data_IF_000126105502
#
_entry.id   IF_000126105502
#
_cell.length_a   1.000
_cell.length_b   1.000
_cell.length_c   1.000
_cell.angle_alpha   90.00
_cell.angle_beta   90.00
_cell.angle_gamma   90.00
#
_symmetry.space_group_name_H-M   'P 1'
#
loop_
_entity.id
_entity.type
_entity.pdbx_description
1 polymer ?
#
# COMPACT_ATOMS: atom_id res chain seq x y z
N UNK A 1 -29.41 48.38 -45.52
CA UNK A 1 -28.38 47.98 -45.73
C UNK A 1 -27.83 46.65 -45.50
N UNK A 2 -27.95 45.97 -46.00
CA UNK A 2 -27.59 44.34 -45.41
C UNK A 2 -25.92 44.05 -45.85
N UNK A 3 -25.35 43.88 -44.91
CA UNK A 3 -24.00 43.05 -44.73
C UNK A 3 -23.74 42.24 -43.15
N UNK A 4 -24.39 41.27 -42.79
CA UNK A 4 -23.79 40.05 -42.75
C UNK A 4 -22.70 39.54 -42.04
N UNK A 5 -21.97 39.44 -41.49
CA UNK A 5 -21.17 38.00 -40.66
C UNK A 5 -21.31 37.37 -39.58
N UNK A 6 -21.84 36.36 -40.26
CA UNK A 6 -22.29 35.05 -39.15
C UNK A 6 -20.77 34.75 -38.92
N UNK A 7 -20.56 34.25 -37.68
CA UNK A 7 -19.59 33.30 -37.36
C UNK A 7 -17.81 33.50 -37.45
N UNK A 8 -17.38 33.02 -35.96
CA UNK A 8 -16.40 32.07 -36.03
C UNK A 8 -16.80 30.73 -34.80
N UNK A 9 -17.67 31.20 -34.09
CA UNK A 9 -18.11 30.24 -33.44
C UNK A 9 -18.41 28.43 -33.69
N UNK A 10 -18.59 28.38 -35.10
CA UNK A 10 -18.72 26.89 -36.15
C UNK A 10 -17.27 26.58 -36.20
N UNK A 11 -16.47 27.09 -36.85
CA UNK A 11 -15.12 26.86 -37.11
C UNK A 11 -14.35 25.81 -35.82
N UNK A 12 -14.45 26.52 -34.81
CA UNK A 12 -13.72 25.78 -33.23
C UNK A 12 -14.39 24.16 -32.91
N UNK A 13 -15.87 24.49 -33.22
CA UNK A 13 -16.76 23.08 -32.73
C UNK A 13 -15.56 21.96 -33.83
N UNK A 14 -16.20 22.54 -35.19
CA UNK A 14 -15.60 21.41 -36.56
C UNK A 14 -13.84 21.29 -36.30
N UNK A 15 -13.10 21.89 -35.40
CA UNK A 15 -11.82 21.58 -35.34
C UNK A 15 -11.37 20.91 -34.50
N UNK A 16 -12.36 20.66 -33.16
CA UNK A 16 -12.60 20.02 -32.36
C UNK A 16 -13.08 18.80 -32.06
N UNK A 17 -13.50 18.82 -33.21
CA UNK A 17 -14.22 16.89 -33.54
C UNK A 17 -13.37 16.74 -34.45
N UNK A 18 -12.38 17.30 -35.45
CA UNK A 18 -11.35 16.65 -36.53
C UNK A 18 -10.35 16.25 -35.57
N UNK A 19 -9.81 17.50 -34.81
CA UNK A 19 -8.40 16.74 -33.97
C UNK A 19 -8.97 15.71 -33.09
N UNK A 20 -10.07 15.56 -32.46
CA UNK A 20 -10.52 14.16 -31.31
C UNK A 20 -11.11 13.36 -32.37
N UNK A 21 -10.80 13.10 -33.62
CA UNK A 21 -11.15 11.58 -34.03
C UNK A 21 -9.60 11.06 -34.39
N UNK A 22 -8.79 11.88 -34.20
CA UNK A 22 -7.15 11.26 -35.17
C UNK A 22 -6.59 10.94 -33.58
N UNK A 23 -6.87 11.17 -32.33
CA UNK A 23 -6.25 10.79 -31.57
C UNK A 23 -6.88 9.33 -31.12
N UNK A 24 -7.09 7.82 -31.43
CA UNK A 24 -7.40 6.96 -30.88
C UNK A 24 -6.44 6.56 -30.57
N UNK A 25 -6.54 6.66 -28.81
CA UNK A 25 -4.84 5.91 -28.12
C UNK A 25 -5.30 4.53 -28.27
N UNK A 26 -4.26 4.03 -29.36
CA UNK A 26 -4.21 2.87 -29.36
C UNK A 26 -3.97 1.94 -27.86
N UNK A 27 -4.68 1.75 -27.23
CA UNK A 27 -4.48 0.98 -25.67
C UNK A 27 -3.70 0.01 -26.09
N UNK A 28 -2.12 0.11 -26.19
CA UNK A 28 -1.20 -0.85 -26.28
C UNK A 28 -1.61 -2.07 -25.07
N UNK A 29 -1.21 -2.90 -24.99
CA UNK A 29 -1.49 -4.52 -24.30
C UNK A 29 -0.16 -4.28 -22.91
N UNK A 30 0.78 -3.17 -23.28
CA UNK A 30 1.97 -2.50 -22.38
C UNK A 30 1.56 -1.56 -21.24
N UNK A 31 0.07 -0.83 -21.81
CA UNK A 31 -0.41 0.01 -20.66
C UNK A 31 -1.18 -0.64 -19.68
N UNK A 32 -2.22 -1.76 -20.18
CA UNK A 32 -2.82 -2.24 -19.48
C UNK A 32 -1.85 -3.44 -18.52
N UNK A 33 -0.95 -4.15 -19.09
CA UNK A 33 0.23 -4.50 -17.98
C UNK A 33 0.64 -3.90 -17.15
N UNK A 34 1.17 -2.66 -17.55
CA UNK A 34 1.67 -1.64 -16.17
C UNK A 34 0.83 -1.33 -15.45
N UNK A 35 -0.62 -1.21 -15.68
CA UNK A 35 -1.75 -0.81 -14.67
C UNK A 35 -1.67 -1.53 -13.91
N UNK A 36 -1.85 -3.55 -14.54
CA UNK A 36 -1.86 -4.14 -13.65
C UNK A 36 -0.94 -4.48 -12.77
N UNK A 37 0.18 -4.44 -12.96
CA UNK A 37 1.20 -4.60 -12.90
C UNK A 37 1.59 -3.59 -11.02
N UNK A 38 1.25 -2.39 -11.33
CA UNK A 38 1.78 -1.47 -10.46
C UNK A 38 0.25 -1.72 -9.42
N UNK A 39 -0.99 -2.17 -9.86
CA UNK A 39 -1.69 -2.32 -8.69
C UNK A 39 -1.57 -3.60 -7.82
N UNK A 40 -1.02 -4.57 -8.45
CA UNK A 40 -0.65 -5.82 -7.60
C UNK A 40 0.27 -5.38 -6.95
N UNK A 41 1.50 -4.94 -7.24
CA UNK A 41 2.89 -5.10 -6.63
C UNK A 41 3.02 -3.73 -5.23
N UNK A 42 2.27 -2.57 -6.05
CA UNK A 42 1.99 -1.73 -4.84
C UNK A 42 0.78 -1.52 -4.13
N UNK A 43 -0.27 -1.66 -4.72
CA UNK A 43 -1.43 -1.18 -3.89
C UNK A 43 -2.29 -2.49 -2.90
N UNK A 44 -2.22 -3.55 -3.80
CA UNK A 44 -2.57 -4.66 -3.00
C UNK A 44 -0.95 -4.80 -1.83
N UNK A 45 0.06 -4.81 -1.88
CA UNK A 45 0.79 -5.00 -0.72
C UNK A 45 0.61 -3.84 0.16
N UNK A 46 0.38 -2.93 -0.11
CA UNK A 46 -0.50 -1.43 0.77
C UNK A 46 -1.29 -1.85 2.00
N UNK A 47 -2.53 -2.27 1.32
CA UNK A 47 -3.66 -2.42 1.72
C UNK A 47 -3.62 -4.08 2.84
N UNK A 48 -2.74 -5.39 2.27
CA UNK A 48 -2.65 -6.01 3.57
C UNK A 48 -1.63 -5.61 4.57
N UNK A 49 -0.96 -4.07 4.86
CA UNK A 49 0.20 -3.76 5.16
C UNK A 49 -0.60 -2.95 6.53
N UNK A 50 -2.09 -2.60 5.94
CA UNK A 50 -2.90 -2.01 6.90
C UNK A 50 -3.85 -3.49 7.81
N UNK A 51 -3.82 -3.87 7.63
CA UNK A 51 -5.03 -5.30 8.14
C UNK A 51 -3.66 -6.46 8.84
N UNK A 52 -2.53 -6.14 8.43
CA UNK A 52 -1.95 -7.26 9.08
C UNK A 52 -1.54 -7.52 10.22
N UNK A 53 -1.79 -6.45 11.09
CA UNK A 53 -1.46 -6.00 12.19
C UNK A 53 -3.10 -6.28 13.20
N UNK A 54 -3.95 -5.26 12.22
CA UNK A 54 -5.49 -5.75 13.54
C UNK A 54 -5.86 -6.38 13.81
N UNK A 55 -5.92 -7.71 13.00
CA UNK A 55 -6.87 -8.78 13.58
C UNK A 55 -5.83 -9.83 14.37
N UNK A 56 -4.18 -9.76 14.34
CA UNK A 56 -3.75 -10.45 15.28
C UNK A 56 -3.39 -9.76 16.29
N UNK A 57 -3.92 -8.50 16.77
CA UNK A 57 -3.66 -7.63 17.53
C UNK A 57 -3.25 -8.06 18.89
N UNK A 58 -4.06 -8.90 19.65
CA UNK A 58 -4.11 -9.26 20.53
C UNK A 58 -3.04 -10.69 20.92
N UNK A 59 -2.51 -11.39 19.89
CA UNK A 59 -1.28 -12.74 19.61
C UNK A 59 -0.55 -11.53 19.56
N UNK A 60 -0.30 -10.76 19.22
CA UNK A 60 1.17 -9.96 18.75
C UNK A 60 1.37 -9.64 20.04
N UNK A 61 0.52 -9.00 21.18
CA UNK A 61 0.37 -8.34 22.35
C UNK A 61 1.17 -9.33 23.39
N UNK A 62 0.93 -10.80 23.05
CA UNK A 62 1.24 -11.62 24.25
C UNK A 62 2.71 -12.23 23.76
N UNK A 63 3.00 -12.28 22.43
CA UNK A 63 4.32 -12.44 22.28
C UNK A 63 5.31 -11.47 22.41
N UNK A 64 4.55 -10.15 22.35
CA UNK A 64 5.38 -8.90 23.43
C UNK A 64 5.85 -9.24 24.95
N UNK A 65 4.26 -9.54 25.45
CA UNK A 65 4.44 -10.07 26.81
C UNK A 65 5.83 -11.55 27.18
N UNK A 66 5.43 -11.94 26.34
CA UNK A 66 6.89 -13.47 26.34
C UNK A 66 7.80 -12.80 26.28
N UNK A 67 8.17 -12.13 25.06
CA UNK A 67 9.71 -12.29 25.20
C UNK A 67 10.26 -10.61 25.93
N UNK A 68 9.12 -10.22 26.90
CA UNK A 68 9.57 -9.49 27.63
C UNK A 68 9.94 -10.17 29.41
N UNK A 69 9.20 -11.24 29.34
CA UNK A 69 9.43 -12.24 30.36
C UNK A 69 10.53 -12.41 30.43
N UNK A 70 11.18 -13.18 29.31
CA UNK A 70 12.14 -13.55 28.79
C UNK A 70 13.19 -13.02 28.90
N UNK A 71 12.98 -11.71 28.80
CA UNK A 71 14.61 -10.53 29.01
C UNK A 71 14.69 -9.99 30.39
N UNK A 72 13.58 -10.05 31.28
CA UNK A 72 13.66 -9.51 32.49
C UNK A 72 13.09 -10.57 34.00
N UNK A 73 12.93 -11.72 33.07
CA UNK A 73 12.16 -12.27 34.25
C UNK A 73 11.33 -12.13 35.04
N UNK A 74 10.09 -10.81 34.62
CA UNK A 74 9.36 -10.32 35.28
C UNK A 74 7.95 -10.11 33.98
N UNK A 75 6.80 -10.18 34.99
CA UNK A 75 5.71 -10.03 33.82
C UNK A 75 5.45 -8.78 33.75
N UNK A 76 5.37 -8.25 32.04
CA UNK A 76 4.99 -7.03 31.71
C UNK A 76 3.83 -6.01 31.68
N UNK A 77 3.97 -4.94 32.71
CA UNK A 77 2.58 -4.35 33.22
C UNK A 77 2.17 -4.33 32.06
N UNK A 78 0.69 -4.00 32.12
CA UNK A 78 -0.71 -3.88 31.03
C UNK A 78 -0.37 -3.07 30.40
N UNK A 79 -0.23 -1.52 31.48
CA UNK A 79 0.47 -0.24 30.85
C UNK A 79 1.17 -0.54 30.09
N UNK A 80 2.13 -0.26 29.74
CA UNK A 80 3.32 -0.82 29.24
C UNK A 80 3.28 -1.66 27.57
N UNK A 81 2.31 -2.62 27.86
CA UNK A 81 1.58 -3.75 26.50
C UNK A 81 0.66 -2.44 25.70
N UNK A 82 0.20 -1.85 26.86
CA UNK A 82 -0.44 -0.62 25.73
C UNK A 82 0.12 0.52 24.73
N UNK A 83 1.27 0.82 25.78
CA UNK A 83 1.84 1.93 25.35
C UNK A 83 2.69 0.95 23.89
N UNK A 84 3.51 -0.19 23.96
CA UNK A 84 4.56 -0.53 23.26
C UNK A 84 3.45 -0.83 21.88
N UNK A 85 2.43 -1.47 21.80
CA UNK A 85 1.12 -1.35 21.06
C UNK A 85 0.87 -0.20 20.55
N UNK A 86 0.80 1.09 21.35
CA UNK A 86 0.37 1.83 20.41
C UNK A 86 1.53 2.61 20.12
N UNK A 87 2.48 2.59 20.10
CA UNK A 87 3.34 2.89 19.64
C UNK A 87 3.89 1.95 18.34
N UNK A 88 4.05 1.09 18.50
CA UNK A 88 3.89 0.08 16.62
C UNK A 88 3.26 0.47 16.02
N UNK A 89 1.57 0.90 16.39
CA UNK A 89 0.52 1.39 15.43
C UNK A 89 0.87 2.63 14.88
N UNK A 90 1.50 3.50 16.01
CA UNK A 90 1.71 5.00 15.42
C UNK A 90 3.18 5.21 15.02
N UNK A 91 3.72 4.23 15.16
CA UNK A 91 4.93 3.99 14.07
C UNK A 91 4.75 4.16 12.39
N UNK A 92 3.68 3.41 12.07
CA UNK A 92 2.96 3.21 10.71
C UNK A 92 2.87 4.42 10.36
N UNK A 93 1.88 5.50 11.42
CA UNK A 93 1.31 6.80 10.80
C UNK A 93 2.26 8.12 10.76
N UNK A 94 3.83 7.66 11.32
CA UNK A 94 4.19 8.71 11.29
C UNK A 94 5.29 8.82 10.27
N UNK A 95 6.18 7.45 10.01
CA UNK A 95 6.16 6.87 8.45
C UNK A 95 5.88 7.81 7.19
N UNK A 96 4.58 7.14 7.51
CA UNK A 96 3.80 7.80 6.53
C UNK A 96 3.12 9.36 6.21
N UNK A 97 3.73 9.79 7.34
CA UNK A 97 3.08 11.53 7.44
C UNK A 97 4.62 12.08 6.99
N UNK A 98 5.31 11.53 7.53
CA UNK A 98 6.77 11.93 6.67
C UNK A 98 6.87 12.19 5.47
N UNK A 99 6.52 10.54 4.96
CA UNK A 99 6.27 10.77 3.49
C UNK A 99 5.08 11.23 2.79
N UNK A 100 4.59 11.66 3.11
CA UNK A 100 3.29 12.59 2.81
C UNK A 100 3.60 13.88 2.52
N UNK A 101 4.29 14.37 3.81
CA UNK A 101 5.11 16.00 3.40
C UNK A 101 5.54 15.77 2.47
N UNK A 102 6.51 14.80 2.05
CA UNK A 102 7.69 15.04 1.03
C UNK A 102 7.69 14.16 -0.11
N UNK A 103 6.81 13.30 -0.49
CA UNK A 103 6.80 12.41 -1.63
C UNK A 103 6.37 12.96 -3.09
N UNK A 104 5.39 14.09 -3.14
CA UNK A 104 5.18 15.01 -3.92
C UNK A 104 6.90 14.91 -4.68
N UNK A 105 8.07 15.68 -3.42
CA UNK A 105 9.00 16.39 -3.83
C UNK A 105 9.98 15.38 -4.58
N UNK A 106 9.94 14.36 -4.06
CA UNK A 106 10.48 13.04 -4.08
C UNK A 106 9.81 12.01 -5.52
N UNK A 107 8.85 12.56 -5.83
CA UNK A 107 8.24 11.97 -6.97
C UNK A 107 8.67 12.83 -8.09
N UNK A 108 8.70 14.05 -7.99
CA UNK A 108 9.14 14.90 -8.80
C UNK A 108 10.82 14.73 -9.37
N UNK A 109 11.61 15.12 -8.18
CA UNK A 109 13.20 14.39 -8.42
C UNK A 109 13.42 13.45 -8.94
N UNK A 110 12.54 12.50 -8.40
CA UNK A 110 13.17 10.77 -8.93
C UNK A 110 12.52 9.89 -9.85
N UNK A 111 11.37 10.88 -9.81
CA UNK A 111 10.12 10.36 -11.30
C UNK A 111 9.63 9.44 -10.42
N UNK A 112 8.15 8.73 -10.96
CA UNK A 112 7.25 8.47 -10.41
C UNK A 112 7.58 7.17 -10.55
N UNK A 113 8.27 5.78 -11.38
CA UNK A 113 8.52 5.08 -11.57
C UNK A 113 9.61 4.66 -10.53
N UNK A 114 10.72 5.39 -10.69
CA UNK A 114 11.69 5.22 -9.46
C UNK A 114 11.48 5.31 -8.14
N UNK A 115 10.73 6.64 -7.82
CA UNK A 115 9.98 6.01 -6.14
C UNK A 115 9.11 4.68 -5.87
N UNK A 116 8.33 4.64 -7.14
CA UNK A 116 7.53 3.44 -7.07
C UNK A 116 8.49 1.91 -6.73
N UNK A 117 9.23 1.95 -7.40
CA UNK A 117 10.36 0.69 -7.65
C UNK A 117 11.11 1.10 -5.71
N UNK A 118 11.31 2.41 -5.30
CA UNK A 118 12.35 1.90 -4.12
C UNK A 118 11.18 2.29 -3.26
N UNK A 119 9.81 2.34 -3.04
CA UNK A 119 9.05 1.55 -2.35
C UNK A 119 8.44 0.10 -1.57
N UNK A 120 9.14 -0.26 -3.35
CA UNK A 120 8.72 -1.95 -3.18
C UNK A 120 9.61 -2.57 -2.69
N UNK A 121 11.46 -2.12 -2.68
CA UNK A 121 11.91 -2.35 -1.72
C UNK A 121 12.07 -2.09 -0.32
N UNK A 122 11.75 -0.80 0.30
CA UNK A 122 11.43 -0.80 1.89
C UNK A 122 10.47 -1.70 1.75
N UNK A 123 9.36 -2.04 1.31
CA UNK A 123 7.81 -3.59 1.87
C UNK A 123 8.24 -4.27 1.86
N UNK A 124 9.63 -4.59 0.89
CA UNK A 124 10.39 -6.22 1.61
C UNK A 124 11.27 -5.73 2.38
N UNK A 125 12.42 -5.19 2.58
CA UNK A 125 13.10 -4.53 3.50
C UNK A 125 12.40 -5.02 4.98
N UNK A 126 11.16 -3.92 4.98
CA UNK A 126 10.32 -4.24 6.18
C UNK A 126 9.73 -5.52 6.46
N UNK A 127 8.81 -6.44 5.80
CA UNK A 127 8.57 -7.56 5.78
C UNK A 127 9.79 -8.72 6.37
N UNK A 128 10.56 -8.63 5.49
CA UNK A 128 11.64 -9.26 6.17
C UNK A 128 12.33 -8.97 7.55
N UNK A 129 12.13 -7.59 7.82
CA UNK A 129 12.61 -7.15 9.03
C UNK A 129 11.42 -7.46 10.18
N UNK A 130 10.39 -7.63 10.28
CA UNK A 130 9.43 -8.01 10.76
C UNK A 130 9.20 -9.60 10.94
N UNK A 131 9.62 -10.17 9.75
CA UNK A 131 9.69 -11.83 9.76
C UNK A 131 10.85 -12.07 10.90
N UNK A 132 12.29 -11.78 10.69
CA UNK A 132 13.28 -11.84 11.69
C UNK A 132 12.74 -11.36 12.87
N UNK A 133 11.55 -10.66 13.14
CA UNK A 133 11.72 -10.05 14.77
C UNK A 133 11.57 -11.44 15.80
N UNK A 134 11.01 -12.52 14.85
CA UNK A 134 10.60 -13.70 15.78
C UNK A 134 11.79 -14.94 16.29
N UNK A 135 13.18 -14.45 15.32
CA UNK A 135 14.58 -14.91 15.76
C UNK A 135 15.19 -14.05 16.76
N UNK A 136 14.97 -12.48 16.89
CA UNK A 136 15.52 -12.12 17.87
C UNK A 136 15.04 -11.75 19.16
N UNK A 137 13.71 -11.89 19.20
CA UNK A 137 12.85 -11.69 20.08
C UNK A 137 12.83 -10.92 20.64
N UNK A 138 12.45 -9.13 19.93
CA UNK A 138 12.88 -7.96 20.63
C UNK A 138 11.31 -6.88 19.52
N UNK A 139 10.37 -6.38 20.34
CA UNK A 139 9.67 -5.84 20.22
C UNK A 139 9.77 -4.92 19.54
N UNK A 140 11.13 -4.04 19.94
CA UNK A 140 11.97 -2.64 18.99
C UNK A 140 11.64 -3.15 17.81
N UNK A 141 12.59 -4.21 17.63
CA UNK A 141 12.11 -4.44 15.91
C UNK A 141 11.53 -4.67 14.67
N UNK A 142 9.85 -5.09 15.42
CA UNK A 142 8.85 -4.71 14.94
C UNK A 142 8.69 -2.98 15.24
N UNK A 143 8.83 -2.47 15.86
CA UNK A 143 8.30 -0.81 16.03
C UNK A 143 9.13 -0.29 14.79
N UNK A 144 10.52 -0.60 14.22
CA UNK A 144 11.35 -0.40 13.09
C UNK A 144 10.81 -0.82 12.02
N UNK A 145 10.19 -2.06 12.02
CA UNK A 145 10.11 -2.45 10.51
C UNK A 145 8.60 -1.48 10.69
N UNK A 146 7.63 -1.76 11.26
CA UNK A 146 6.43 -0.53 11.25
C UNK A 146 6.96 0.77 10.36
N UNK A 147 7.63 1.59 10.92
CA UNK A 147 7.89 2.70 10.69
C UNK A 147 8.32 2.77 8.75
N UNK A 148 9.53 1.93 8.85
CA UNK A 148 9.75 1.68 7.29
C UNK A 148 8.60 0.93 6.68
N UNK A 149 7.91 0.34 6.86
CA UNK A 149 6.57 0.23 6.48
C UNK A 149 5.43 1.36 5.92
N UNK A 150 5.35 2.21 7.06
CA UNK A 150 5.01 3.25 7.16
C UNK A 150 5.61 4.40 5.69
N UNK A 151 7.17 4.32 5.71
CA UNK A 151 7.41 5.42 4.86
C UNK A 151 7.12 4.68 3.15
N UNK A 152 7.11 3.30 3.48
CA UNK A 152 6.21 2.00 2.24
C UNK A 152 4.74 2.87 2.03
N UNK A 153 4.27 3.08 2.80
CA UNK A 153 2.67 3.31 2.86
C UNK A 153 2.24 4.63 2.13
N UNK A 154 3.37 5.83 3.00
CA UNK A 154 3.34 7.16 2.10
C UNK A 154 3.46 7.22 0.63
N UNK A 155 4.59 6.26 0.20
CA UNK A 155 5.09 6.33 -1.24
C UNK A 155 4.05 5.63 -2.23
N UNK A 156 3.04 4.39 -1.53
CA UNK A 156 2.47 3.99 -2.08
C UNK A 156 0.59 5.09 -2.35
N UNK A 157 0.07 5.94 -1.06
CA UNK A 157 -0.64 6.62 -1.09
C UNK A 157 0.02 7.50 -2.02
N UNK A 158 0.73 8.16 -2.21
CA UNK A 158 0.73 9.39 -2.90
C UNK A 158 1.21 9.22 -4.06
N UNK A 159 2.26 8.30 -4.69
CA UNK A 159 2.99 8.57 -6.02
C UNK A 159 1.99 7.21 -6.73
N UNK A 160 1.64 6.19 -5.70
CA UNK A 160 0.67 4.93 -6.64
C UNK A 160 -0.54 6.02 -7.60
N UNK A 161 -1.44 6.72 -7.30
CA UNK A 161 -2.60 7.04 -7.81
C UNK A 161 -1.86 8.12 -8.49
N UNK A 162 -1.10 9.15 -8.90
CA UNK A 162 -0.13 10.15 -9.54
C UNK A 162 0.30 9.76 -11.25
N UNK A 163 1.10 8.74 -10.47
CA UNK A 163 1.47 7.58 -11.87
C UNK A 163 0.61 6.81 -12.41
N UNK A 164 -0.74 6.59 -11.99
CA UNK A 164 -1.65 5.41 -12.83
C UNK A 164 -2.56 6.39 -13.28
N UNK A 165 -2.20 7.76 -12.79
CA UNK A 165 -2.89 9.04 -13.72
C UNK A 165 -2.34 9.45 -14.84
N UNK A 166 -0.70 9.76 -14.22
CA UNK A 166 0.17 10.22 -15.56
C UNK A 166 0.16 9.13 -16.75
N UNK A 167 -0.07 7.83 -16.53
CA UNK A 167 0.12 6.74 -17.54
C UNK A 167 -1.36 6.39 -18.33
N UNK A 168 -2.66 6.78 -17.69
CA UNK A 168 -4.24 6.15 -17.92
C UNK A 168 -4.02 7.25 -18.81
N UNK A 169 -4.58 6.93 -20.09
CA UNK A 169 -5.59 7.25 -21.03
C UNK A 169 -6.65 8.52 -20.45
N UNK A 170 -6.91 9.55 -20.97
CA UNK A 170 -7.95 10.60 -20.46
C UNK A 170 -9.48 9.81 -20.31
N UNK A 171 -9.74 9.03 -21.02
CA UNK A 171 -11.18 7.84 -20.88
C UNK A 171 -11.17 7.29 -19.61
N UNK A 172 -9.65 6.75 -19.26
CA UNK A 172 -9.72 5.72 -18.39
C UNK A 172 -9.13 5.89 -16.74
N UNK A 173 -8.46 7.16 -17.08
CA UNK A 173 -8.24 7.80 -15.74
C UNK A 173 -8.76 7.70 -14.99
N UNK A 174 -10.62 7.80 -14.59
CA UNK A 174 -11.31 7.60 -13.07
C UNK A 174 -11.13 6.10 -13.36
N UNK A 175 -11.31 5.71 -14.19
CA UNK A 175 -11.64 3.60 -13.78
C UNK A 175 -10.45 3.41 -13.39
N UNK A 176 -9.35 3.52 -13.52
CA UNK A 176 -8.14 3.10 -12.65
C UNK A 176 -8.14 3.85 -11.58
N UNK A 177 -8.36 4.75 -11.18
CA UNK A 177 -8.31 5.21 -9.81
C UNK A 177 -8.93 4.72 -8.66
N UNK A 178 -10.32 3.74 -9.46
CA UNK A 178 -11.39 3.14 -8.92
C UNK A 178 -10.86 1.66 -9.04
N UNK A 179 -10.07 1.07 -9.70
CA UNK A 179 -9.25 -0.25 -9.45
C UNK A 179 -8.45 -0.13 -8.18
N UNK A 180 -7.45 0.71 -8.61
CA UNK A 180 -6.39 1.23 -7.61
C UNK A 180 -6.70 1.28 -6.25
N UNK A 181 -8.01 1.78 -6.08
CA UNK A 181 -8.77 1.70 -4.51
C UNK A 181 -9.54 0.29 -4.25
N UNK A 182 -10.26 -0.20 -5.16
CA UNK A 182 -10.56 -1.66 -4.83
C UNK A 182 -9.84 -2.52 -4.38
N UNK A 183 -8.47 -2.44 -5.25
CA UNK A 183 -7.33 -3.07 -5.07
C UNK A 183 -7.16 -3.15 -3.46
N UNK A 184 -6.92 -2.15 -2.94
CA UNK A 184 -6.53 -1.41 -1.31
C UNK A 184 -7.46 -2.76 -0.82
N UNK A 185 -8.79 -2.27 -1.24
CA UNK A 185 -10.07 -2.61 0.00
C UNK A 185 -9.82 -4.32 -0.09
N UNK A 186 -9.51 -5.25 -1.26
CA UNK A 186 -9.94 -6.13 -1.26
C UNK A 186 -8.27 -6.90 -0.27
N UNK A 187 -7.47 -6.65 -0.39
CA UNK A 187 -6.65 -6.37 0.08
C UNK A 187 -6.47 -6.57 1.81
N UNK A 188 -7.07 -5.32 2.16
CA UNK A 188 -7.11 -5.21 3.67
C UNK A 188 -8.36 -6.52 4.15
N UNK A 189 -9.33 -6.40 3.32
CA UNK A 189 -10.12 -7.58 3.82
C UNK A 189 -9.53 -9.15 3.82
N UNK A 190 -8.84 -9.08 2.97
CA UNK A 190 -8.18 -10.37 2.47
C UNK A 190 -6.82 -10.70 3.74
N UNK A 191 -6.13 -9.45 4.72
CA UNK A 191 -5.26 -9.71 5.66
C UNK A 191 -6.07 -9.75 6.47
N UNK A 192 -7.16 -9.37 6.90
CA UNK A 192 -8.23 -9.94 7.86
C UNK A 192 -8.60 -11.08 7.88
N UNK A 193 -8.99 -11.84 7.02
CA UNK A 193 -9.41 -12.89 6.52
C UNK A 193 -8.43 -14.30 6.96
N UNK A 194 -7.24 -14.03 6.56
CA UNK A 194 -5.65 -14.58 6.89
C UNK A 194 -5.18 -14.42 8.63
N UNK A 195 -5.87 -13.14 9.14
CA UNK A 195 -5.68 -13.30 10.25
C UNK A 195 -5.97 -13.82 11.38
N UNK A 196 -7.36 -14.38 10.92
CA UNK A 196 -8.21 -14.82 12.48
C UNK A 196 -7.98 -16.03 12.79
N UNK A 197 -7.65 -15.91 13.80
CA UNK A 197 -7.26 -16.88 15.04
C UNK A 197 -7.68 -18.38 14.78
N UNK A 198 -9.00 -18.92 13.77
CA UNK A 198 -9.51 -19.61 13.83
C UNK A 198 -8.79 -19.89 12.33
N UNK A 199 -8.68 -19.77 11.42
CA UNK A 199 -7.58 -20.38 10.31
C UNK A 199 -6.10 -20.60 10.59
N UNK A 200 -5.99 -19.77 11.37
CA UNK A 200 -4.42 -19.72 11.93
C UNK A 200 -3.90 -21.42 12.82
N UNK A 201 -5.14 -21.64 13.40
CA UNK A 201 -5.24 -22.99 14.73
C UNK A 201 -5.89 -24.02 13.01
N UNK A 202 -6.45 -24.11 12.53
CA UNK A 202 -6.88 -25.12 11.42
C UNK A 202 -5.49 -25.63 10.72
N UNK A 203 -4.57 -24.35 10.25
CA UNK A 203 -3.57 -24.50 9.49
C UNK A 203 -2.33 -25.13 10.25
N UNK A 204 -2.41 -24.90 11.30
CA UNK A 204 -1.23 -25.07 13.02
C UNK A 204 -1.46 -26.50 12.48
N UNK A 205 -2.64 -27.11 12.79
CA UNK A 205 -2.88 -28.65 13.54
C UNK A 205 -2.98 -29.07 11.77
N UNK A 206 -2.95 -28.49 10.78
CA UNK A 206 -2.76 -29.41 9.42
C UNK A 206 -1.64 -30.02 9.15
N UNK A 207 -0.55 -28.73 9.81
CA UNK A 207 1.15 -28.66 9.25
C UNK A 207 1.41 -29.33 10.27
N UNK A 208 0.75 -29.68 12.01
CA UNK A 208 1.58 -30.34 12.61
C UNK A 208 1.32 -31.89 12.32
N UNK A 209 0.00 -32.10 11.55
CA UNK A 209 -0.80 -33.44 11.31
C UNK A 209 0.04 -33.92 10.15
N UNK A 210 1.06 -33.23 9.42
CA UNK A 210 1.72 -33.71 7.80
C UNK A 210 3.32 -33.55 8.59
N UNK A 211 3.81 -33.22 9.53
CA UNK A 211 4.90 -33.24 10.30
C UNK A 211 5.17 -34.75 11.00
N UNK A 212 4.14 -34.98 11.68
CA UNK A 212 3.90 -36.57 12.13
C UNK A 212 4.22 -37.74 11.30
N UNK A 213 3.87 -37.28 10.35
CA UNK A 213 3.74 -38.32 9.09
C UNK A 213 5.23 -38.80 8.70
#
# INVERSE_FOLDING_TARGET
>A
MATSERTPLLVNSQLSGSYAAHFTPVASGWLYFSIISCVIGTSFSFGYSLGCVNTPAVVIQNVYKEWYSDAYDSSMPSSLVTLIWALTVSAYCLGGLITGCFGGLLADRFGRKKALMVGNILQIASTLLMFSSKWIQRYEVIIAARLICGFYGGIATVITPMYLNEIALPSLKGKVGTINQLMVVISLTLSQIFGLPQLLEQLSDSITSLRCR
#
